data_IF_865642579806
#
_entry.id   IF_865642579806
#
_cell.length_a   1.000
_cell.length_b   1.000
_cell.length_c   1.000
_cell.angle_alpha   90.00
_cell.angle_beta   90.00
_cell.angle_gamma   90.00
#
_symmetry.space_group_name_H-M   'P 1'
#
loop_
_entity.id
_entity.type
_entity.pdbx_description
1 polymer ?
#
# COMPACT_ATOMS: atom_id res chain seq x y z
N UNK A 1 19.49 -10.32 -16.84
CA UNK A 1 17.85 -10.58 -16.87
C UNK A 1 16.97 -10.39 -15.60
N UNK A 2 16.04 -9.64 -15.87
CA UNK A 2 15.33 -8.79 -15.20
C UNK A 2 14.05 -9.66 -14.85
N UNK A 3 13.84 -10.47 -13.16
CA UNK A 3 13.00 -10.74 -12.75
C UNK A 3 11.63 -10.11 -12.02
N UNK A 4 10.60 -10.51 -12.38
CA UNK A 4 9.39 -9.69 -11.57
C UNK A 4 9.06 -10.63 -10.67
N UNK A 5 9.21 -9.99 -8.91
CA UNK A 5 8.97 -10.89 -7.85
C UNK A 5 7.57 -10.05 -7.08
N UNK A 6 6.76 -11.02 -6.22
CA UNK A 6 5.86 -10.45 -5.49
C UNK A 6 6.88 -10.06 -4.10
N UNK A 7 7.33 -8.64 -4.21
CA UNK A 7 8.35 -8.03 -3.21
C UNK A 7 7.32 -7.98 -1.96
N UNK A 8 6.23 -7.41 -1.90
CA UNK A 8 5.20 -7.26 -0.72
C UNK A 8 3.91 -6.91 -0.73
N UNK A 9 2.89 -7.31 0.57
CA UNK A 9 1.69 -7.26 0.33
C UNK A 9 1.09 -6.90 1.69
N UNK A 10 0.04 -5.95 1.75
CA UNK A 10 -0.96 -5.82 3.18
C UNK A 10 -2.47 -6.72 2.79
N UNK A 11 -2.02 -7.75 3.30
CA UNK A 11 -3.38 -8.67 3.30
C UNK A 11 -4.35 -7.90 4.30
N UNK A 12 -5.63 -8.54 3.78
CA UNK A 12 -7.17 -8.06 3.82
C UNK A 12 -7.43 -6.94 5.00
N UNK A 13 -6.49 -5.71 4.58
CA UNK A 13 -6.74 -4.58 4.98
C UNK A 13 -8.16 -3.82 4.62
N UNK A 14 -8.73 -3.23 5.32
CA UNK A 14 -10.37 -2.73 5.50
C UNK A 14 -9.92 -1.35 5.21
N UNK A 15 -10.89 -0.78 4.17
CA UNK A 15 -10.90 0.33 3.65
C UNK A 15 -11.55 1.24 4.89
N UNK A 16 -10.74 2.31 5.28
CA UNK A 16 -11.40 3.42 6.33
C UNK A 16 -11.72 4.60 5.85
N UNK A 17 -11.22 5.01 4.28
CA UNK A 17 -12.19 5.66 3.93
C UNK A 17 -11.86 5.68 2.48
N UNK A 18 -13.12 7.12 2.05
CA UNK A 18 -13.55 6.55 0.63
C UNK A 18 -13.94 8.42 0.20
N UNK A 19 -13.26 9.22 -0.57
CA UNK A 19 -13.84 10.34 -1.14
C UNK A 19 -13.78 10.65 -2.84
N UNK A 20 -15.02 11.04 -3.12
CA UNK A 20 -14.42 11.08 -4.71
C UNK A 20 -13.72 12.20 -5.03
N UNK A 21 -13.99 13.35 -4.08
CA UNK A 21 -12.36 14.33 -4.96
C UNK A 21 -11.22 14.65 -4.28
N UNK A 22 -11.02 13.25 -3.41
CA UNK A 22 -9.79 13.07 -3.30
C UNK A 22 -8.97 12.87 -4.14
N UNK A 23 -8.00 13.53 -5.15
CA UNK A 23 -7.37 13.15 -6.00
C UNK A 23 -5.86 12.66 -5.87
N UNK A 24 -5.79 11.20 -6.64
CA UNK A 24 -4.46 10.71 -6.49
C UNK A 24 -3.87 9.21 -6.14
N UNK A 25 -3.35 8.77 -5.17
CA UNK A 25 -2.90 7.75 -4.80
C UNK A 25 -4.26 6.55 -3.54
N UNK A 26 -3.51 6.17 -2.80
CA UNK A 26 -4.32 5.88 -1.29
C UNK A 26 -2.91 6.32 -0.42
N UNK A 27 -4.41 6.88 0.59
CA UNK A 27 -3.47 6.62 1.85
C UNK A 27 -3.19 5.93 2.96
N UNK A 28 -2.16 5.26 2.72
CA UNK A 28 -1.81 3.86 4.26
C UNK A 28 -0.88 4.26 5.19
N UNK A 29 -1.48 3.78 6.64
CA UNK A 29 -1.15 3.99 7.86
C UNK A 29 0.79 3.41 7.44
N UNK A 30 1.38 4.41 8.36
CA UNK A 30 2.79 4.19 8.08
C UNK A 30 3.68 3.26 8.67
N UNK A 31 2.92 2.56 10.08
CA UNK A 31 3.16 1.34 10.42
C UNK A 31 2.96 0.04 9.23
N UNK A 32 2.00 0.12 8.60
CA UNK A 32 1.71 -0.82 7.73
C UNK A 32 2.48 -0.96 6.67
N UNK A 33 2.79 0.18 6.20
CA UNK A 33 3.88 0.68 4.84
C UNK A 33 5.17 -0.05 5.31
N UNK A 34 5.59 0.15 7.03
CA UNK A 34 6.83 -0.04 6.97
C UNK A 34 6.87 -1.90 7.70
N UNK A 35 5.82 -2.46 8.16
CA UNK A 35 5.71 -3.81 8.45
C UNK A 35 5.74 -4.30 6.70
N UNK A 36 4.91 -3.99 5.85
CA UNK A 36 4.96 -4.55 4.86
C UNK A 36 6.49 -4.45 3.82
N UNK A 37 7.07 -3.51 4.04
CA UNK A 37 8.65 -3.16 3.04
C UNK A 37 7.92 -2.64 1.55
N UNK A 38 6.73 -1.88 1.86
CA UNK A 38 6.52 -0.99 0.82
C UNK A 38 7.33 -0.26 0.34
N UNK A 39 7.59 0.96 1.10
CA UNK A 39 8.83 2.05 0.33
C UNK A 39 9.93 1.96 1.30
N UNK A 40 11.41 1.69 0.30
CA UNK A 40 12.47 1.95 1.04
C UNK A 40 12.87 3.25 1.33
#
# INVERSE_FOLDING_TARGET
>A
MNRTVFKSKIHRATVTHADLHYVGSVTVDLDLLDAADILA
#
